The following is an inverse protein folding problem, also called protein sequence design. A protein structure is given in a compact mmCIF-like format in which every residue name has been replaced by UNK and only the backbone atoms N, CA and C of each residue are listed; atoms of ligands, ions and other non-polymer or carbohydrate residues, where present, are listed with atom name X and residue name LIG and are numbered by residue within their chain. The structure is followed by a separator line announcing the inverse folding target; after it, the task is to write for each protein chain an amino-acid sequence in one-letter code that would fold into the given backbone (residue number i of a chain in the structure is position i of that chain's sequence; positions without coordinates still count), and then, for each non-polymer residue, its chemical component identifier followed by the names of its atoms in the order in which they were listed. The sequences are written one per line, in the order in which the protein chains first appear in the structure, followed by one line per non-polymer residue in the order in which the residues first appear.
data_IF_434807706448
#
_entry.id   IF_434807706448
#
_cell.length_a   1.000
_cell.length_b   1.000
_cell.length_c   1.000
_cell.angle_alpha   90.00
_cell.angle_beta   90.00
_cell.angle_gamma   90.00
#
_symmetry.space_group_name_H-M   'P 1'
#
loop_
_entity.id
_entity.type
_entity.pdbx_description
1 polymer ?
#
# COMPACT_ATOMS: atom_id res chain seq x y z
N UNK A 1 -74.65 34.97 6.55
CA UNK A 1 -73.96 34.02 7.80
C UNK A 1 -72.33 34.01 7.40
N UNK A 2 -71.14 34.69 7.71
CA UNK A 2 -70.15 34.46 7.23
C UNK A 2 -69.31 33.06 7.59
N UNK A 3 -68.69 31.88 7.13
CA UNK A 3 -68.13 30.85 7.71
C UNK A 3 -66.70 31.24 6.91
N UNK A 4 -65.16 32.13 7.72
CA UNK A 4 -64.37 31.77 7.63
C UNK A 4 -63.14 30.40 7.53
N UNK A 5 -63.16 30.13 6.19
CA UNK A 5 -62.80 28.84 6.22
C UNK A 5 -60.94 29.07 6.37
N UNK A 6 -60.54 28.51 7.69
CA UNK A 6 -59.03 28.65 7.83
C UNK A 6 -58.46 27.41 7.31
N UNK A 7 -57.32 27.42 6.47
CA UNK A 7 -56.48 26.43 5.78
C UNK A 7 -55.82 26.18 6.25
N UNK A 8 -54.98 25.59 7.44
CA UNK A 8 -54.53 25.21 8.07
C UNK A 8 -53.19 23.85 6.91
N UNK A 9 -52.17 24.36 6.28
CA UNK A 9 -51.40 24.05 5.29
C UNK A 9 -49.88 23.63 6.67
N UNK A 10 -50.32 22.13 6.78
CA UNK A 10 -49.50 21.44 7.17
C UNK A 10 -47.81 21.39 6.87
N UNK A 11 -46.72 22.24 6.94
CA UNK A 11 -45.46 21.72 6.95
C UNK A 11 -44.86 20.33 7.23
N UNK A 12 -44.98 19.29 6.18
CA UNK A 12 -44.13 17.87 7.00
C UNK A 12 -42.96 18.68 6.65
N UNK A 13 -42.22 19.12 6.69
CA UNK A 13 -40.72 18.99 6.60
C UNK A 13 -39.96 17.20 6.75
N UNK A 14 -40.25 16.70 5.51
CA UNK A 14 -39.48 15.51 5.37
C UNK A 14 -38.41 16.04 5.69
N UNK A 15 -37.34 15.73 6.58
CA UNK A 15 -36.09 15.14 6.96
C UNK A 15 -35.71 13.82 6.18
N UNK A 16 -35.55 13.14 4.78
CA UNK A 16 -34.86 13.22 4.26
C UNK A 16 -33.40 13.11 4.67
N UNK A 17 -32.77 12.34 6.13
CA UNK A 17 -31.19 11.68 6.05
C UNK A 17 -30.79 10.67 4.69
N UNK A 18 -30.38 11.80 3.56
CA UNK A 18 -29.64 10.59 2.81
C UNK A 18 -28.47 10.05 3.30
N UNK A 19 -29.22 8.78 4.00
CA UNK A 19 -27.72 7.75 4.06
C UNK A 19 -26.88 7.31 3.13
N UNK A 20 -25.72 8.02 2.83
CA UNK A 20 -24.46 7.82 2.06
C UNK A 20 -25.14 6.67 1.96
N UNK A 21 -24.78 5.65 0.69
CA UNK A 21 -24.66 4.17 0.64
C UNK A 21 -23.04 4.04 0.97
N UNK A 22 -22.97 3.15 1.98
CA UNK A 22 -21.83 2.43 2.41
C UNK A 22 -21.33 2.29 0.99
N UNK A 23 -19.75 2.69 0.77
CA UNK A 23 -18.92 2.91 0.01
C UNK A 23 -18.40 1.32 -0.43
N UNK A 24 -18.93 0.74 -1.88
CA UNK A 24 -18.42 -0.54 -2.34
C UNK A 24 -17.02 -0.41 -2.15
N UNK A 25 -16.72 -1.83 -1.65
CA UNK A 25 -14.98 -2.27 -1.60
C UNK A 25 -14.73 -2.44 -2.76
N UNK A 26 -13.68 -1.58 -3.04
CA UNK A 26 -12.62 -1.65 -4.27
C UNK A 26 -11.14 -2.36 -4.34
N UNK A 27 -10.60 -3.04 -5.73
CA UNK A 27 -9.53 -3.91 -5.41
C UNK A 27 -9.05 -4.19 -7.07
N UNK A 28 -7.88 -3.34 -7.01
CA UNK A 28 -7.22 -3.32 -8.26
C UNK A 28 -6.39 -4.99 -8.50
N UNK A 29 -7.41 -5.77 -8.66
CA UNK A 29 -6.83 -7.24 -9.36
C UNK A 29 -5.98 -7.46 -10.44
N UNK A 30 -5.49 -6.66 -10.77
CA UNK A 30 -4.90 -6.65 -12.03
C UNK A 30 -3.53 -5.88 -11.50
N UNK A 31 -3.14 -5.69 -10.17
CA UNK A 31 -1.82 -5.20 -9.80
C UNK A 31 -1.13 -6.87 -9.80
N UNK A 32 0.03 -6.94 -10.61
CA UNK A 32 0.91 -8.44 -10.34
C UNK A 32 1.26 -8.68 -8.93
N UNK A 33 1.64 -9.79 -8.70
CA UNK A 33 2.48 -10.39 -7.96
C UNK A 33 3.57 -10.89 -7.79
N UNK A 34 4.77 -10.41 -7.04
CA UNK A 34 6.15 -10.76 -7.07
C UNK A 34 6.38 -11.08 -5.14
N UNK A 35 6.84 -12.44 -5.46
CA UNK A 35 7.39 -12.62 -3.49
C UNK A 35 9.13 -11.70 -3.92
N UNK A 36 9.27 -10.85 -2.90
CA UNK A 36 10.63 -10.60 -2.97
C UNK A 36 11.85 -11.23 -2.98
N UNK A 37 11.44 -13.10 -2.86
CA UNK A 37 12.23 -14.47 -3.22
C UNK A 37 11.34 -14.77 -3.55
N UNK A 38 11.56 -14.41 -4.98
CA UNK A 38 10.71 -15.42 -6.41
C UNK A 38 10.94 -17.18 -6.25
N UNK A 39 11.70 -17.35 -5.66
CA UNK A 39 12.64 -19.09 -5.62
C UNK A 39 13.05 -19.86 -4.54
N UNK A 40 12.13 -18.53 -3.46
CA UNK A 40 12.13 -19.36 -1.80
C UNK A 40 13.45 -18.78 -1.54
N UNK A 41 14.61 -18.62 -1.78
CA UNK A 41 16.62 -17.77 -1.36
C UNK A 41 15.96 -16.68 -0.87
N UNK A 42 15.94 -16.67 0.60
CA UNK A 42 16.12 -15.49 1.18
C UNK A 42 17.53 -15.07 2.07
N UNK A 43 18.45 -15.30 1.42
CA UNK A 43 19.76 -14.64 1.94
C UNK A 43 19.85 -13.53 1.09
N UNK A 44 20.98 -12.38 1.21
CA UNK A 44 20.93 -11.54 0.37
C UNK A 44 21.17 -11.58 -1.05
N UNK A 45 20.57 -10.78 -2.17
CA UNK A 45 20.65 -9.33 -1.56
C UNK A 45 18.66 -9.41 -1.16
N UNK A 46 18.05 -10.43 -1.31
CA UNK A 46 16.43 -10.97 -1.27
C UNK A 46 16.05 -10.49 0.06
N UNK A 47 16.73 -10.59 1.09
CA UNK A 47 16.53 -10.04 2.70
C UNK A 47 16.02 -8.97 2.52
N UNK A 48 16.92 -7.96 1.66
CA UNK A 48 16.13 -6.49 2.12
C UNK A 48 15.99 -5.71 0.32
N UNK A 49 14.82 -6.88 -0.27
CA UNK A 49 14.70 -6.14 -1.03
C UNK A 49 13.32 -6.04 -1.50
N UNK A 50 12.84 -5.83 -0.47
CA UNK A 50 10.65 -5.73 -0.39
C UNK A 50 10.43 -4.47 -1.14
N UNK A 51 11.05 -3.33 -0.80
CA UNK A 51 11.47 -2.40 -1.64
C UNK A 51 10.83 -2.54 -3.32
N UNK A 52 12.31 -3.20 -3.46
CA UNK A 52 12.04 -3.46 -5.02
C UNK A 52 11.14 -4.07 -5.76
N UNK A 53 10.61 -5.27 -5.26
CA UNK A 53 9.39 -6.09 -4.83
C UNK A 53 8.05 -5.24 -5.56
N UNK A 54 7.97 -4.08 -4.59
CA UNK A 54 6.88 -3.26 -4.76
C UNK A 54 6.97 -2.24 -5.35
N UNK A 55 8.31 -1.85 -5.37
CA UNK A 55 8.10 -0.64 -6.33
C UNK A 55 8.16 -1.56 -8.12
N UNK A 56 8.58 -2.71 -8.24
CA UNK A 56 8.15 -3.33 -9.39
C UNK A 56 6.92 -3.38 -10.16
N UNK A 57 5.81 -4.20 -8.44
CA UNK A 57 4.74 -4.58 -8.80
C UNK A 57 3.65 -3.28 -9.24
N UNK A 58 4.26 -2.39 -8.40
CA UNK A 58 3.56 -0.85 -8.77
C UNK A 58 3.80 -0.45 -10.26
N UNK A 59 5.03 -0.16 -10.56
CA UNK A 59 5.28 -0.05 -11.93
C UNK A 59 4.93 -0.74 -13.09
N UNK A 60 4.81 -2.27 -13.00
CA UNK A 60 4.10 -3.73 -14.22
C UNK A 60 2.49 -2.87 -13.61
N UNK A 61 1.88 -2.45 -12.58
CA UNK A 61 0.55 -2.47 -12.73
C UNK A 61 0.50 -1.13 -13.98
N UNK A 62 0.84 -0.03 -13.84
CA UNK A 62 0.73 0.97 -14.18
C UNK A 62 1.36 1.22 -15.63
N UNK A 63 2.18 -0.15 -15.99
CA UNK A 63 2.31 -0.32 -17.32
C UNK A 63 1.71 -1.73 -18.30
N UNK A 64 0.71 -1.89 -17.28
CA UNK A 64 -0.34 -3.15 -18.02
C UNK A 64 1.13 -4.31 -18.36
N UNK A 65 1.75 -4.40 -18.09
CA UNK A 65 2.75 -5.37 -17.63
C UNK A 65 2.49 -6.88 -16.77
N UNK A 66 2.84 -7.77 -17.02
CA UNK A 66 2.86 -9.12 -16.53
C UNK A 66 4.31 -9.51 -15.97
N UNK A 67 4.01 -10.08 -14.63
CA UNK A 67 5.57 -9.99 -13.70
C UNK A 67 5.64 -11.74 -13.52
N UNK A 68 6.18 -12.07 -14.08
CA UNK A 68 6.66 -13.61 -13.57
C UNK A 68 7.95 -13.83 -12.57
N UNK A 69 7.97 -15.20 -12.07
CA UNK A 69 9.09 -14.93 -11.00
C UNK A 69 10.61 -14.78 -11.81
N UNK A 70 10.68 -15.32 -13.10
CA UNK A 70 12.01 -14.93 -14.19
C UNK A 70 12.06 -13.52 -14.42
N UNK A 71 11.22 -12.88 -14.55
CA UNK A 71 11.47 -11.18 -14.98
C UNK A 71 11.76 -10.63 -13.53
N UNK A 72 10.78 -10.87 -12.57
CA UNK A 72 11.16 -10.19 -11.11
C UNK A 72 12.17 -10.50 -10.30
N UNK A 73 12.89 -12.06 -10.56
CA UNK A 73 14.32 -11.98 -10.38
C UNK A 73 15.33 -11.39 -11.01
N UNK A 74 15.27 -11.19 -12.30
CA UNK A 74 16.34 -10.16 -13.05
C UNK A 74 16.23 -8.81 -12.86
N UNK A 75 14.81 -8.28 -12.53
CA UNK A 75 14.49 -6.69 -12.59
C UNK A 75 15.32 -6.73 -10.99
N UNK A 76 14.49 -7.32 -9.75
CA UNK A 76 15.16 -6.71 -8.41
C UNK A 76 16.86 -6.84 -8.34
N UNK A 77 17.35 -8.16 -9.31
CA UNK A 77 18.74 -7.84 -9.20
C UNK A 77 19.40 -6.54 -9.55
N UNK A 78 18.25 -5.80 -11.18
CA UNK A 78 18.88 -4.80 -11.69
C UNK A 78 18.63 -3.66 -11.05
N UNK A 79 17.53 -3.66 -10.07
CA UNK A 79 17.33 -2.30 -9.29
C UNK A 79 18.26 -2.36 -7.75
N UNK A 80 18.31 -3.51 -7.78
CA UNK A 80 19.84 -3.93 -6.26
C UNK A 80 21.05 -2.99 -6.96
N UNK A 81 21.48 -3.61 -8.70
CA UNK A 81 22.58 -2.79 -8.75
C UNK A 81 22.42 -1.57 -8.99
N UNK A 82 21.82 -0.76 -9.91
CA UNK A 82 21.06 0.60 -9.32
C UNK A 82 21.55 0.99 -8.43
N UNK A 83 20.79 0.63 -7.42
CA UNK A 83 21.04 1.24 -5.64
C UNK A 83 22.11 1.26 -5.41
N UNK A 84 23.53 0.07 -5.93
CA UNK A 84 25.00 -0.03 -5.23
C UNK A 84 25.61 1.35 -5.78
N UNK A 85 25.20 1.19 -6.83
CA UNK A 85 25.91 2.22 -8.31
C UNK A 85 25.36 3.81 -7.74
N UNK A 86 24.51 3.99 -7.53
CA UNK A 86 23.41 5.53 -7.43
C UNK A 86 23.81 5.86 -5.65
N UNK A 87 23.27 4.84 -4.98
CA UNK A 87 22.62 5.66 -3.24
C UNK A 87 24.29 4.50 -2.79
N UNK A 88 25.61 4.25 -3.19
CA UNK A 88 26.72 3.62 -2.44
C UNK A 88 26.30 2.77 -1.36
N UNK A 89 25.38 1.80 -1.88
CA UNK A 89 25.03 0.72 -1.24
C UNK A 89 23.82 0.17 -1.69
N UNK A 90 23.62 -1.43 -1.05
CA UNK A 90 21.27 -1.65 -1.02
C UNK A 90 21.33 -1.90 0.05
N UNK A 91 20.76 -0.93 0.91
CA UNK A 91 19.87 -1.01 2.03
C UNK A 91 18.78 -0.98 2.34
N UNK A 92 17.72 -1.07 3.34
CA UNK A 92 16.51 -0.67 3.70
C UNK A 92 16.05 1.31 3.22
N UNK A 93 15.38 1.37 2.45
CA UNK A 93 14.77 2.51 1.98
C UNK A 93 13.57 3.53 2.46
N UNK A 94 14.25 4.89 3.06
CA UNK A 94 12.82 5.68 3.26
C UNK A 94 11.81 5.58 2.05
N UNK A 95 10.47 5.70 2.30
CA UNK A 95 9.62 6.08 1.40
C UNK A 95 9.79 7.48 0.30
N UNK A 96 10.95 8.57 0.92
CA UNK A 96 11.57 9.58 0.15
C UNK A 96 12.73 8.66 -0.94
N UNK A 97 13.48 8.07 -0.69
CA UNK A 97 14.60 7.16 -1.30
C UNK A 97 14.03 6.47 -2.39
N UNK A 98 12.50 5.58 -1.88
CA UNK A 98 11.84 4.63 -2.90
C UNK A 98 11.38 5.54 -4.16
N UNK A 99 10.65 6.60 -3.43
CA UNK A 99 10.41 7.80 -4.32
C UNK A 99 11.55 7.71 -5.59
N UNK A 100 12.54 8.02 -4.93
CA UNK A 100 14.24 8.35 -5.74
C UNK A 100 14.61 7.14 -6.29
N UNK A 101 14.55 5.95 -6.11
CA UNK A 101 14.98 4.56 -6.69
C UNK A 101 13.64 4.95 -7.91
N UNK A 102 12.65 4.71 -7.59
CA UNK A 102 11.59 4.40 -9.10
C UNK A 102 11.74 6.09 -9.81
N UNK A 103 11.95 6.88 -9.44
CA UNK A 103 12.18 7.65 -10.53
C UNK A 103 13.60 7.92 -11.60
N UNK A 104 14.18 7.52 -10.68
CA UNK A 104 15.65 6.83 -11.84
C UNK A 104 15.55 5.26 -12.31
N UNK A 105 14.94 4.63 -11.96
CA UNK A 105 14.63 3.72 -12.64
C UNK A 105 13.65 3.02 -13.69
N UNK A 106 12.54 4.38 -12.99
CA UNK A 106 11.26 3.96 -13.85
C UNK A 106 10.39 5.06 -14.10
N UNK A 107 11.32 6.32 -15.44
CA UNK A 107 11.21 7.31 -15.71
C UNK A 107 9.73 7.30 -16.45
N UNK A 108 9.40 8.80 -15.65
CA UNK A 108 7.84 8.55 -16.10
C UNK A 108 6.79 8.05 -15.20
N UNK A 109 6.93 6.90 -13.80
CA UNK A 109 6.24 6.83 -13.37
C UNK A 109 5.59 8.31 -12.33
N UNK A 110 4.18 8.04 -12.34
CA UNK A 110 3.57 9.33 -11.37
C UNK A 110 3.47 8.91 -10.09
N UNK A 111 4.05 9.49 -8.97
CA UNK A 111 4.44 9.05 -7.97
C UNK A 111 3.94 10.39 -7.20
N UNK A 112 3.24 10.11 -5.63
CA UNK A 112 2.96 11.12 -4.60
C UNK A 112 3.12 10.29 -3.43
N UNK A 113 4.45 11.13 -2.89
CA UNK A 113 4.78 10.87 -1.57
C UNK A 113 3.90 11.54 -0.21
N UNK A 114 2.99 10.89 0.10
CA UNK A 114 2.19 11.21 1.35
C UNK A 114 2.86 11.37 2.52
N UNK A 115 3.12 12.09 3.60
CA UNK A 115 3.69 12.15 4.60
C UNK A 115 2.78 12.40 5.64
N UNK A 116 2.44 11.21 6.93
CA UNK A 116 1.75 11.43 7.77
C UNK A 116 0.64 11.20 7.97
N UNK A 117 0.16 10.61 6.81
CA UNK A 117 -0.75 9.94 6.45
C UNK A 117 -1.88 9.34 7.20
N UNK A 118 -3.08 9.74 7.16
CA UNK A 118 -4.13 9.38 7.64
C UNK A 118 -5.03 8.15 7.08
N UNK A 119 -5.68 6.99 8.06
CA UNK A 119 -6.12 6.24 7.51
C UNK A 119 -8.00 6.82 6.55
N UNK A 120 -8.34 7.48 6.17
CA UNK A 120 -9.48 8.13 5.86
C UNK A 120 -8.57 8.49 3.97
N UNK A 121 -7.48 8.86 3.86
CA UNK A 121 -6.87 9.73 2.95
C UNK A 121 -6.05 7.99 2.30
N UNK A 122 -6.19 7.22 3.02
CA UNK A 122 -4.90 6.01 2.13
C UNK A 122 -6.78 4.96 1.38
N UNK A 123 -8.02 5.35 2.19
CA UNK A 123 -9.17 4.79 1.46
C UNK A 123 -9.31 5.67 0.49
N UNK A 124 -9.80 7.04 0.60
CA UNK A 124 -9.49 8.02 -0.22
C UNK A 124 -8.57 7.82 -2.08
N UNK A 125 -7.69 7.58 -1.68
CA UNK A 125 -6.88 6.90 -2.67
C UNK A 125 -7.19 5.89 -3.47
N UNK A 126 -7.31 4.80 -2.60
CA UNK A 126 -7.79 3.03 -3.59
C UNK A 126 -9.20 4.01 -3.81
N UNK A 127 -9.84 4.33 -3.22
CA UNK A 127 -11.27 4.49 -4.09
C UNK A 127 -11.20 5.64 -5.51
N UNK A 128 -10.38 6.02 -5.32
CA UNK A 128 -9.93 7.04 -6.63
C UNK A 128 -9.21 5.94 -7.87
N UNK A 129 -9.07 5.08 -7.15
CA UNK A 129 -8.25 3.77 -8.01
C UNK A 129 -6.92 3.95 -8.22
N UNK A 130 -6.35 4.35 -7.50
CA UNK A 130 -4.92 4.77 -7.32
C UNK A 130 -4.10 3.15 -6.20
N UNK A 131 -3.30 2.62 -6.34
CA UNK A 131 -2.35 1.46 -5.40
C UNK A 131 -1.04 2.09 -4.50
N UNK A 132 -1.09 1.82 -3.26
CA UNK A 132 -0.24 3.02 -2.32
C UNK A 132 0.75 1.56 -2.30
N UNK A 133 1.87 1.89 -2.14
CA UNK A 133 3.35 1.45 -1.93
C UNK A 133 3.48 2.21 -0.78
N UNK A 134 3.61 0.99 0.68
CA UNK A 134 4.13 1.69 2.12
C UNK A 134 5.16 0.92 2.53
N UNK A 135 5.95 1.69 3.51
CA UNK A 135 6.81 1.43 4.49
C UNK A 135 5.86 0.85 5.82
N UNK A 136 6.61 -0.32 6.09
CA UNK A 136 6.13 -1.11 7.36
C UNK A 136 7.01 -1.69 8.52
N UNK A 137 6.62 -1.46 9.69
CA UNK A 137 7.09 -1.90 11.24
C UNK A 137 6.55 -3.44 10.95
N UNK A 138 7.11 -4.61 10.23
CA UNK A 138 6.84 -5.27 9.60
C UNK A 138 6.32 -6.66 11.29
N UNK A 139 6.66 -6.32 12.07
CA UNK A 139 6.38 -7.20 13.28
C UNK A 139 4.73 -6.92 13.60
N UNK A 140 4.70 -5.47 13.39
CA UNK A 140 3.06 -5.18 13.71
C UNK A 140 2.44 -5.67 12.74
N UNK A 141 2.75 -6.68 11.57
CA UNK A 141 1.49 -7.04 10.31
C UNK A 141 1.11 -8.16 10.92
N UNK A 142 1.56 -9.31 12.03
CA UNK A 142 1.63 -9.99 13.23
C UNK A 142 1.16 -11.08 11.43
N UNK A 143 1.56 -11.09 10.44
CA UNK A 143 1.45 -11.77 9.65
C UNK A 143 1.65 -13.57 9.49
N UNK A 144 0.69 -14.48 9.61
CA UNK A 144 1.36 -16.11 10.57
C UNK A 144 2.36 -16.54 8.86
N UNK A 145 2.35 -15.79 7.91
CA UNK A 145 3.33 -16.75 7.01
C UNK A 145 4.19 -15.85 7.08
N UNK A 146 4.61 -14.93 7.89
CA UNK A 146 6.27 -14.49 7.89
C UNK A 146 6.84 -15.57 8.97
N UNK A 147 7.96 -15.89 8.76
CA UNK A 147 8.55 -16.56 9.58
C UNK A 147 9.05 -15.79 11.06
N UNK A 148 8.54 -16.14 12.07
CA UNK A 148 8.84 -15.28 13.44
C UNK A 148 9.80 -15.23 13.75
N UNK A 149 10.08 -13.77 14.49
CA UNK A 149 9.06 -13.35 14.62
C UNK A 149 8.37 -12.09 13.95
N UNK A 150 8.50 -12.32 12.51
CA UNK A 150 8.60 -11.34 11.18
C UNK A 150 9.47 -10.23 11.32
N UNK A 151 9.50 -9.81 9.69
CA UNK A 151 10.81 -8.41 9.30
C UNK A 151 10.20 -7.82 10.14
N UNK A 152 11.83 -6.82 10.78
CA UNK A 152 11.68 -5.57 11.92
C UNK A 152 10.95 -4.34 10.75
N UNK A 153 11.90 -4.81 9.61
CA UNK A 153 11.04 -3.75 8.79
C UNK A 153 10.50 -4.55 7.54
N UNK A 154 9.69 -3.58 6.46
CA UNK A 154 9.21 -4.36 5.87
C UNK A 154 8.22 -3.44 4.18
N UNK A 155 8.45 -3.78 3.45
CA UNK A 155 7.28 -3.56 2.32
C UNK A 155 6.15 -3.72 1.84
N UNK A 156 5.46 -3.37 1.14
CA UNK A 156 4.10 -3.73 0.44
C UNK A 156 3.12 -3.26 -0.13
N UNK A 157 2.88 -3.57 -0.83
CA UNK A 157 1.28 -3.22 -2.05
C UNK A 157 0.07 -3.12 -1.42
N UNK A 158 -0.55 -1.79 -1.34
CA UNK A 158 -1.83 -1.94 -0.66
C UNK A 158 -2.59 -1.82 -2.34
N UNK A 159 -3.52 -2.76 -2.33
CA UNK A 159 -4.34 -2.54 -4.21
C UNK A 159 -5.53 -2.63 -3.76
N UNK A 160 -6.27 -2.27 -2.61
CA UNK A 160 -7.98 -2.03 -2.35
C UNK A 160 -8.40 -2.30 -1.11
N UNK A 161 -9.49 -2.07 -1.16
CA UNK A 161 -10.08 -1.93 0.51
C UNK A 161 -11.58 -2.54 0.77
N UNK A 162 -11.80 -2.69 1.88
CA UNK A 162 -13.14 -3.61 2.26
C UNK A 162 -14.02 -2.89 3.32
N UNK A 163 -14.48 -1.88 3.01
CA UNK A 163 -15.43 -1.17 3.95
C UNK A 163 -15.84 -1.69 5.17
N UNK A 164 -17.11 -2.62 4.49
CA UNK A 164 -17.82 -3.83 5.43
C UNK A 164 -16.89 -4.68 6.37
N UNK A 165 -15.67 -5.26 5.94
CA UNK A 165 -14.73 -5.97 6.72
C UNK A 165 -14.01 -5.38 7.67
N UNK A 166 -13.68 -4.35 6.92
CA UNK A 166 -12.61 -3.04 7.73
C UNK A 166 -11.47 -3.69 7.21
N UNK A 167 -11.14 -3.91 6.09
CA UNK A 167 -10.08 -5.12 5.39
C UNK A 167 -9.26 -3.67 4.28
N UNK A 168 -7.85 -4.09 4.30
CA UNK A 168 -7.07 -3.32 2.97
C UNK A 168 -7.16 -5.15 2.51
N UNK A 169 -6.54 -5.30 1.30
CA UNK A 169 -6.07 -5.79 0.11
C UNK A 169 -5.09 -5.30 -0.42
N UNK A 170 -3.97 -6.23 -0.36
CA UNK A 170 -2.35 -5.95 -0.46
C UNK A 170 -2.12 -7.39 -1.17
N UNK A 171 -1.08 -7.10 -1.77
CA UNK A 171 0.55 -7.90 -2.30
C UNK A 171 1.44 -8.16 -1.70
N UNK A 172 1.66 -8.74 -0.63
CA UNK A 172 2.72 -8.08 0.18
C UNK A 172 3.72 -9.75 -0.14
N UNK A 173 5.21 -8.87 -0.42
CA UNK A 173 6.20 -9.54 -1.15
C UNK A 173 7.17 -10.48 -0.41
N UNK A 174 6.71 -9.87 1.46
CA UNK A 174 8.03 -10.72 1.83
C UNK A 174 7.13 -12.29 2.20
N UNK A 175 5.97 -12.82 1.95
CA UNK A 175 5.68 -14.17 1.62
C UNK A 175 5.06 -14.65 0.35
N UNK A 176 4.95 -16.16 -0.55
CA UNK A 176 4.54 -16.54 -1.09
C UNK A 176 3.25 -17.00 -1.22
N UNK A 177 2.89 -16.41 -0.03
CA UNK A 177 1.24 -16.30 0.09
C UNK A 177 0.94 -14.71 0.43
N UNK A 178 1.22 -13.61 -0.12
CA UNK A 178 0.99 -12.57 -0.39
C UNK A 178 0.38 -11.80 -0.95
N UNK A 179 -0.16 -12.69 -2.09
CA UNK A 179 -1.28 -11.64 -3.55
C UNK A 179 -2.65 -11.72 -2.56
N UNK A 180 -3.02 -10.47 -2.69
CA UNK A 180 -4.33 -10.44 -2.43
C UNK A 180 -4.77 -10.52 -0.52
N UNK A 181 -3.92 -10.71 0.11
CA UNK A 181 -3.70 -10.96 1.34
C UNK A 181 -4.14 -9.96 2.35
N UNK A 182 -5.25 -9.97 3.40
CA UNK A 182 -5.77 -9.05 3.63
C UNK A 182 -6.05 -9.01 4.73
N UNK A 183 -5.32 -7.44 5.61
CA UNK A 183 -4.98 -7.14 6.81
C UNK A 183 -6.21 -6.55 7.51
N UNK A 184 -6.56 -6.04 9.04
CA UNK A 184 -7.16 -5.56 9.09
C UNK A 184 -7.06 -3.89 8.79
N UNK A 185 -7.87 -2.83 8.81
CA UNK A 185 -7.53 -1.27 8.43
C UNK A 185 -6.63 -1.25 10.01
N UNK A 186 -6.59 -1.37 11.34
CA UNK A 186 -6.15 -1.16 12.39
C UNK A 186 -4.85 -1.84 12.10
N UNK A 187 -4.46 -3.16 12.34
CA UNK A 187 -3.75 -3.65 11.57
C UNK A 187 -2.59 -3.10 10.78
N UNK A 188 -2.88 -2.76 9.60
CA UNK A 188 -2.25 -2.40 8.64
C UNK A 188 -1.58 -0.69 8.85
N UNK A 189 -2.98 -0.46 9.44
CA UNK A 189 -2.40 1.39 9.40
C UNK A 189 -1.31 1.56 10.25
N UNK A 190 -1.66 1.05 11.64
CA UNK A 190 -0.76 0.72 13.07
C UNK A 190 0.54 0.51 12.47
N UNK A 191 0.65 -0.27 11.66
CA UNK A 191 2.08 -1.22 10.90
C UNK A 191 2.92 -0.28 10.19
N UNK A 192 2.09 0.68 9.51
CA UNK A 192 3.09 1.37 8.37
C UNK A 192 3.80 2.79 9.05
N UNK A 193 5.34 2.64 9.06
CA UNK A 193 6.11 3.21 9.58
C UNK A 193 7.26 3.21 8.64
N UNK A 194 7.76 4.48 8.39
CA UNK A 194 8.59 4.64 7.60
C UNK A 194 10.15 4.54 8.11
N UNK A 195 11.00 4.43 7.13
CA UNK A 195 12.49 3.82 7.71
C UNK A 195 13.11 5.05 8.60
N UNK A 196 14.15 4.85 9.61
CA UNK A 196 14.08 5.60 10.65
C UNK A 196 15.75 5.88 10.20
N UNK A 197 16.07 4.92 9.37
CA UNK A 197 17.74 4.23 9.35
C UNK A 197 18.20 3.12 10.36
N UNK A 198 17.39 2.68 11.41
CA UNK A 198 17.96 1.40 12.61
C UNK A 198 16.18 1.27 12.70
N UNK A 199 16.39 -0.38 12.42
CA UNK A 199 15.98 -1.56 12.67
C UNK A 199 14.97 -1.66 14.23
N UNK A 200 15.92 -1.32 15.32
CA UNK A 200 15.44 -0.50 16.41
C UNK A 200 14.33 0.36 16.64
N UNK A 201 14.48 1.35 16.01
CA UNK A 201 13.49 2.63 16.09
C UNK A 201 12.60 2.57 15.04
N UNK A 202 12.50 1.55 14.74
CA UNK A 202 11.00 1.44 13.10
C UNK A 202 9.97 2.13 13.87
N UNK A 203 9.37 1.85 14.98
CA UNK A 203 8.06 2.01 15.44
C UNK A 203 7.83 3.79 15.71
N UNK A 204 9.06 4.21 15.82
CA UNK A 204 9.15 5.74 15.64
C UNK A 204 8.91 6.21 14.20
N UNK A 205 9.29 5.56 13.45
CA UNK A 205 8.93 6.18 11.91
C UNK A 205 7.23 6.90 11.39
N UNK A 206 7.67 7.92 10.72
CA UNK A 206 6.67 8.39 10.06
C UNK A 206 5.73 7.83 9.33
N UNK A 207 3.69 8.24 9.27
CA UNK A 207 3.54 7.40 8.01
C UNK A 207 3.39 7.99 6.90
N UNK A 208 4.21 7.65 6.38
CA UNK A 208 4.69 8.17 5.04
C UNK A 208 4.43 7.09 3.99
N UNK A 209 3.51 7.07 2.87
CA UNK A 209 3.05 6.55 2.15
C UNK A 209 3.50 6.90 0.51
N UNK A 210 3.58 5.87 -0.12
CA UNK A 210 3.99 6.74 -1.93
C UNK A 210 2.46 5.87 -2.48
N UNK A 211 1.88 7.10 -3.05
CA UNK A 211 0.40 7.11 -4.19
C UNK A 211 0.64 6.65 -5.05
N UNK A 212 0.79 5.92 -5.84
CA UNK A 212 0.69 5.52 -7.92
C UNK A 212 -0.46 5.78 -8.19
N UNK A 213 -0.44 6.84 -9.04
CA UNK A 213 -1.27 7.10 -10.16
C UNK A 213 -1.25 6.90 -11.91
#
# INVERSE_FOLDING_TARGET
MNRIFVCLISWLLCLAGLLAAPALGKNQSRVPFLCQAPYGNWAQPWQDACEEAALLMAAYHTQGKLLTNKAGKAEILKMVAYQRRHFGGHYDLTAQQAVDLANGYFPGQKLLLMQDVKLPQLIAYLDEGNIIVAPMAGKLLHNPFFTPPGPAYHYLVIIGFDPINKEFITNDPGTRRGKGYRYKYSVLYNAIHDWTGDKRTINSGRKNVIVVK
#
